data_IF_486946064415
#
_entry.id   IF_486946064415
#
_cell.length_a   1.000
_cell.length_b   1.000
_cell.length_c   1.000
_cell.angle_alpha   90.00
_cell.angle_beta   90.00
_cell.angle_gamma   90.00
#
_symmetry.space_group_name_H-M   'P 1'
#
loop_
_entity.id
_entity.type
_entity.pdbx_description
1 polymer ?
#
# COMPACT_ATOMS: atom_id res chain seq x y z
N UNK A 1 8.54 -17.41 -14.01
CA UNK A 1 9.65 -16.16 -13.02
C UNK A 1 9.68 -16.94 -11.61
N UNK A 2 11.37 -17.07 -11.08
CA UNK A 2 11.62 -17.75 -9.90
C UNK A 2 10.87 -16.85 -8.97
N UNK A 3 10.52 -17.84 -8.02
CA UNK A 3 9.19 -17.59 -6.82
C UNK A 3 10.07 -16.76 -5.94
N UNK A 4 11.21 -16.26 -5.90
CA UNK A 4 12.10 -15.33 -5.58
C UNK A 4 11.84 -13.89 -5.51
N UNK A 5 11.91 -13.81 -7.65
CA UNK A 5 12.56 -12.56 -7.38
C UNK A 5 10.96 -11.54 -7.69
N UNK A 6 9.35 -12.46 -7.78
CA UNK A 6 8.24 -11.67 -7.79
C UNK A 6 8.55 -11.20 -6.06
N UNK A 7 8.83 -12.10 -5.51
CA UNK A 7 8.94 -11.60 -3.54
C UNK A 7 9.45 -10.03 -3.64
N UNK A 8 10.70 -10.21 -3.89
CA UNK A 8 11.34 -8.99 -4.23
C UNK A 8 10.67 -7.61 -4.71
N UNK A 9 10.70 -8.39 -5.75
CA UNK A 9 9.61 -7.37 -6.48
C UNK A 9 8.06 -6.49 -5.46
N UNK A 10 7.59 -7.35 -5.06
CA UNK A 10 6.55 -7.27 -4.14
C UNK A 10 7.31 -5.88 -3.31
N UNK A 11 8.45 -6.25 -2.52
CA UNK A 11 8.66 -5.59 -1.40
C UNK A 11 9.11 -4.45 -1.82
N UNK A 12 10.10 -4.15 -3.23
CA UNK A 12 10.75 -3.06 -3.94
C UNK A 12 8.84 -2.21 -4.17
N UNK A 13 8.23 -2.72 -4.33
CA UNK A 13 6.89 -1.89 -4.98
C UNK A 13 6.15 -1.22 -3.73
N UNK A 14 6.43 -2.15 -2.73
CA UNK A 14 5.50 -1.65 -1.11
C UNK A 14 6.51 -0.64 -0.42
N UNK A 15 7.82 -0.79 -0.96
CA UNK A 15 8.79 0.18 -0.03
C UNK A 15 8.68 1.68 -0.92
N UNK A 16 8.49 1.65 -2.79
CA UNK A 16 8.34 3.20 -3.66
C UNK A 16 6.84 3.49 -3.16
N UNK A 17 5.62 2.48 -3.76
CA UNK A 17 4.84 3.09 -2.91
C UNK A 17 4.57 3.96 -1.28
N UNK A 18 4.96 3.76 -0.62
CA UNK A 18 5.30 3.93 0.76
C UNK A 18 6.17 5.19 0.91
N UNK A 19 7.44 5.71 -0.09
CA UNK A 19 8.30 6.42 0.02
C UNK A 19 7.33 7.51 -0.57
N UNK A 20 6.44 7.07 -2.06
CA UNK A 20 5.76 8.59 -2.71
C UNK A 20 4.57 8.79 -1.88
N UNK A 21 3.71 8.11 -1.27
CA UNK A 21 2.86 8.31 -0.19
C UNK A 21 3.43 8.93 0.70
N UNK A 22 4.56 8.96 1.74
CA UNK A 22 5.14 9.93 2.66
C UNK A 22 5.17 10.89 2.14
N UNK A 23 5.76 11.43 0.80
CA UNK A 23 6.14 12.81 0.37
C UNK A 23 5.08 13.86 0.34
N UNK A 24 3.72 12.57 -0.73
CA UNK A 24 2.68 13.44 -0.48
C UNK A 24 2.29 13.75 0.69
N UNK A 25 1.96 12.77 1.63
CA UNK A 25 1.31 13.46 2.75
C UNK A 25 2.30 14.26 3.41
N UNK A 26 3.48 14.68 3.87
CA UNK A 26 4.48 15.47 3.93
C UNK A 26 4.31 17.12 3.03
N UNK A 27 3.92 16.83 1.78
CA UNK A 27 3.52 17.86 0.83
C UNK A 27 2.35 18.82 1.16
N UNK A 28 1.10 17.15 1.81
CA UNK A 28 -0.20 18.06 2.31
C UNK A 28 -0.21 18.53 3.33
N UNK A 29 0.57 18.37 4.45
CA UNK A 29 1.23 18.89 5.87
C UNK A 29 1.79 20.32 5.31
N UNK A 30 2.50 20.25 4.69
CA UNK A 30 3.28 21.55 4.56
C UNK A 30 2.16 22.87 3.63
N UNK A 31 0.80 21.98 3.45
CA UNK A 31 -0.30 23.07 2.67
C UNK A 31 -1.46 23.45 3.64
N UNK A 32 -0.68 22.96 4.87
CA UNK A 32 -1.98 23.15 6.26
C UNK A 32 -2.79 21.82 6.27
N UNK A 33 -3.03 21.14 5.57
CA UNK A 33 -3.65 19.97 4.97
C UNK A 33 -3.73 18.99 5.83
N UNK A 34 -3.79 19.12 7.45
CA UNK A 34 -2.72 18.25 8.58
C UNK A 34 -3.82 16.74 8.37
N UNK A 35 -5.30 17.12 8.31
CA UNK A 35 -5.95 15.46 8.83
C UNK A 35 -5.72 14.94 7.54
N UNK A 36 -5.94 14.66 6.14
CA UNK A 36 -5.44 13.78 5.08
C UNK A 36 -3.78 13.72 5.33
N UNK A 37 -3.18 14.78 5.41
CA UNK A 37 -1.66 14.64 5.53
C UNK A 37 -0.81 13.63 6.04
N UNK A 38 -1.46 13.79 7.62
CA UNK A 38 -0.96 12.94 8.61
C UNK A 38 -1.82 11.68 8.43
N UNK A 39 -2.97 11.10 8.01
CA UNK A 39 -2.96 9.76 7.51
C UNK A 39 -2.17 9.35 6.74
N UNK A 40 -1.58 9.91 5.64
CA UNK A 40 -0.88 9.38 4.49
C UNK A 40 -0.08 9.13 4.77
N UNK A 41 1.11 10.17 5.96
CA UNK A 41 2.32 9.81 6.20
C UNK A 41 2.13 8.93 7.40
N UNK A 42 1.04 8.93 8.32
CA UNK A 42 1.30 7.96 9.35
C UNK A 42 1.23 6.19 8.37
N UNK A 43 0.30 5.98 7.70
CA UNK A 43 0.00 4.75 7.07
C UNK A 43 1.17 4.73 6.17
N UNK A 44 2.08 5.79 5.75
CA UNK A 44 2.98 5.41 5.00
C UNK A 44 4.37 4.55 6.10
N UNK A 45 4.24 5.43 7.14
CA UNK A 45 5.47 5.21 8.26
C UNK A 45 5.06 4.04 8.78
N UNK A 46 3.91 3.82 9.25
CA UNK A 46 3.76 2.09 9.44
C UNK A 46 3.91 0.95 8.80
N UNK A 47 3.69 1.18 7.23
CA UNK A 47 4.22 0.94 5.54
C UNK A 47 5.59 0.49 6.19
N UNK A 48 6.61 1.17 6.19
CA UNK A 48 7.94 1.28 6.17
C UNK A 48 8.52 0.40 7.53
N UNK A 49 7.62 0.67 8.72
CA UNK A 49 7.93 -0.16 9.69
C UNK A 49 7.90 -1.54 9.71
N UNK A 50 6.87 -1.86 8.88
CA UNK A 50 6.33 -3.40 8.61
C UNK A 50 7.72 -3.78 7.43
N UNK A 51 8.12 -3.00 6.79
CA UNK A 51 8.98 -3.38 5.79
C UNK A 51 10.44 -3.63 6.41
N UNK A 52 10.88 -2.74 6.93
CA UNK A 52 12.32 -2.76 7.78
C UNK A 52 12.29 -3.72 8.90
N UNK A 53 11.40 -3.97 9.75
CA UNK A 53 11.35 -4.48 11.30
C UNK A 53 10.71 -5.75 11.47
N UNK A 54 10.01 -6.13 10.36
CA UNK A 54 8.93 -7.47 10.10
C UNK A 54 9.70 -8.59 10.71
N UNK A 55 10.99 -8.77 11.41
CA UNK A 55 11.83 -9.80 11.87
C UNK A 55 11.59 -9.46 13.68
N UNK A 56 11.68 -8.13 13.58
CA UNK A 56 11.78 -8.21 15.08
C UNK A 56 10.26 -7.69 15.56
N UNK A 57 9.57 -7.74 14.58
CA UNK A 57 7.84 -7.50 14.95
C UNK A 57 7.55 -9.08 14.99
N UNK A 58 8.23 -9.98 14.74
CA UNK A 58 7.51 -11.48 14.84
C UNK A 58 6.96 -11.58 13.59
N UNK A 59 6.35 -10.80 12.91
CA UNK A 59 5.51 -11.30 11.51
C UNK A 59 6.41 -11.74 10.21
N UNK A 60 5.33 -12.86 9.85
CA UNK A 60 5.85 -13.73 9.15
C UNK A 60 6.20 -12.73 7.43
N UNK A 61 7.09 -13.04 6.80
CA UNK A 61 6.95 -12.57 5.26
C UNK A 61 5.61 -12.27 4.78
N UNK A 62 5.44 -13.44 4.66
CA UNK A 62 4.38 -13.37 3.92
C UNK A 62 3.32 -12.38 4.71
N UNK A 63 2.88 -12.44 5.76
CA UNK A 63 1.61 -11.47 6.53
C UNK A 63 2.17 -10.12 5.99
N UNK A 64 3.25 -10.04 6.29
CA UNK A 64 3.68 -8.97 6.25
C UNK A 64 3.63 -7.91 4.94
N UNK A 65 3.99 -8.28 3.55
CA UNK A 65 3.32 -7.92 2.51
C UNK A 65 1.90 -8.01 2.43
N UNK A 66 1.28 -8.98 2.49
CA UNK A 66 -0.46 -8.86 3.01
C UNK A 66 -0.77 -7.72 3.88
N UNK A 67 -0.29 -7.67 4.35
CA UNK A 67 -0.57 -6.04 5.69
C UNK A 67 -0.21 -4.90 4.71
N UNK A 68 0.86 -4.77 4.06
CA UNK A 68 1.51 -3.62 3.59
C UNK A 68 -0.04 -3.37 2.34
N UNK A 69 -0.43 -4.26 1.42
CA UNK A 69 -1.19 -3.91 0.75
C UNK A 69 -2.26 -3.27 0.98
N UNK A 70 -2.99 -3.87 2.26
CA UNK A 70 -4.53 -3.48 3.04
C UNK A 70 -4.01 -2.09 3.65
N UNK A 71 -2.88 -1.62 4.01
CA UNK A 71 -2.53 -0.58 4.52
C UNK A 71 -2.29 0.45 3.69
N UNK A 72 -1.56 0.27 2.23
CA UNK A 72 -1.01 1.38 0.98
C UNK A 72 -2.97 1.46 0.70
N UNK A 73 -3.56 0.98 0.28
CA UNK A 73 -4.90 0.75 -0.38
C UNK A 73 -5.86 2.19 0.22
N UNK A 74 -6.19 2.13 1.66
CA UNK A 74 -6.67 3.46 2.21
C UNK A 74 -5.47 4.97 2.00
N UNK A 75 -4.32 4.22 2.15
CA UNK A 75 -3.54 5.89 1.87
C UNK A 75 -3.69 6.57 0.62
N UNK A 76 -3.81 5.35 -0.81
CA UNK A 76 -4.04 5.59 -2.19
C UNK A 76 -5.51 6.07 -2.22
N UNK A 77 -6.26 5.85 -1.72
CA UNK A 77 -7.50 6.65 -1.82
C UNK A 77 -6.99 7.80 -1.34
N UNK A 78 -6.83 8.29 0.00
CA UNK A 78 -7.27 9.26 0.61
C UNK A 78 -5.94 10.75 -0.54
N UNK A 79 -5.25 9.25 -1.09
CA UNK A 79 -4.52 10.37 -1.60
C UNK A 79 -5.14 10.86 -3.12
N UNK A 80 -6.16 10.01 -3.75
CA UNK A 80 -6.80 9.97 -5.16
C UNK A 80 -7.64 11.49 -4.65
N UNK A 81 -8.21 11.02 -3.27
CA UNK A 81 -9.11 12.14 -3.64
C UNK A 81 -8.73 13.52 -2.91
N UNK A 82 -7.36 13.57 -2.55
CA UNK A 82 -6.55 14.94 -2.37
C UNK A 82 -6.49 15.55 -3.98
N UNK A 83 -5.74 14.64 -4.63
CA UNK A 83 -5.20 14.94 -5.72
C UNK A 83 -6.48 15.36 -6.63
N UNK A 84 -7.81 14.81 -6.48
CA UNK A 84 -9.37 15.51 -7.38
C UNK A 84 -9.57 16.48 -6.66
N UNK A 85 -9.42 17.14 -5.55
CA UNK A 85 -9.04 18.39 -4.77
C UNK A 85 -8.72 19.38 -5.55
N UNK A 86 -7.42 18.84 -5.83
CA UNK A 86 -6.24 19.54 -6.06
C UNK A 86 -6.25 20.05 -7.84
N UNK A 87 -7.57 19.69 -8.30
CA UNK A 87 -7.45 19.67 -9.55
C UNK A 87 -6.65 19.31 -10.26
N UNK A 88 -6.14 17.69 -10.18
CA UNK A 88 -5.29 17.53 -11.11
C UNK A 88 -6.24 16.26 -12.13
N UNK A 89 -5.77 16.25 -13.14
CA UNK A 89 -6.75 15.71 -14.60
C UNK A 89 -6.22 14.13 -14.32
N UNK A 90 -5.43 13.54 -14.06
CA UNK A 90 -4.83 12.17 -14.43
C UNK A 90 -4.26 11.33 -13.46
N UNK A 91 -3.92 11.92 -12.72
CA UNK A 91 -3.55 11.45 -11.22
C UNK A 91 -4.20 11.00 -10.40
N UNK A 92 -5.60 11.69 -9.95
CA UNK A 92 -6.80 10.99 -9.15
C UNK A 92 -6.85 9.57 -9.40
N UNK A 93 -7.31 9.34 -10.95
CA UNK A 93 -7.66 8.08 -11.45
C UNK A 93 -6.55 7.20 -11.38
N UNK A 94 -5.13 6.91 -10.98
CA UNK A 94 -4.48 6.45 -11.50
C UNK A 94 -4.24 5.61 -9.90
N UNK A 95 -4.51 6.79 -8.94
CA UNK A 95 -4.32 6.25 -7.83
C UNK A 95 -5.88 5.60 -6.81
N UNK A 96 -6.67 6.09 -7.85
CA UNK A 96 -8.50 5.92 -7.19
C UNK A 96 -7.70 4.19 -8.15
N UNK A 97 -7.67 3.93 -8.99
CA UNK A 97 -7.25 2.41 -9.48
C UNK A 97 -6.39 1.62 -8.58
N UNK A 98 -5.48 2.20 -8.29
CA UNK A 98 -4.57 1.81 -7.39
C UNK A 98 -5.03 1.23 -6.09
N UNK A 99 -5.66 2.17 -5.38
CA UNK A 99 -6.60 2.01 -4.13
C UNK A 99 -7.72 0.55 -4.26
N UNK A 100 -7.97 0.10 -5.49
CA UNK A 100 -9.18 -0.61 -5.76
C UNK A 100 -8.42 -2.52 -6.04
N UNK A 101 -7.20 -1.58 -6.92
CA UNK A 101 -6.15 -2.95 -6.91
C UNK A 101 -5.23 -3.77 -5.66
N UNK A 102 -5.05 -2.86 -5.18
CA UNK A 102 -3.83 -3.20 -3.97
C UNK A 102 -4.85 -4.39 -2.50
N UNK A 103 -5.92 -3.94 -2.78
CA UNK A 103 -6.53 -5.22 -1.68
C UNK A 103 -7.02 -6.44 -2.08
N UNK A 104 -7.06 -6.35 -3.96
CA UNK A 104 -7.11 -7.24 -4.60
C UNK A 104 -6.15 -8.52 -4.90
N UNK A 105 -5.05 -7.56 -4.96
CA UNK A 105 -3.67 -8.31 -4.55
C UNK A 105 -2.87 -8.65 -3.09
N UNK A 106 -3.67 -8.47 -2.16
CA UNK A 106 -3.52 -8.77 -1.18
C UNK A 106 -4.25 -9.94 -1.03
N UNK A 107 -5.41 -9.69 -1.59
CA UNK A 107 -6.28 -11.23 -1.48
C UNK A 107 -5.57 -12.61 -2.12
N UNK A 108 -5.20 -11.71 -3.49
CA UNK A 108 -4.56 -13.41 -4.15
C UNK A 108 -3.61 -13.66 -3.77
N UNK A 109 -2.88 -12.84 -2.73
CA UNK A 109 -1.38 -13.10 -2.04
C UNK A 109 -1.95 -13.93 -0.94
N UNK A 110 -3.14 -13.98 -0.20
CA UNK A 110 -3.56 -13.86 0.94
C UNK A 110 -3.50 -16.36 1.18
N UNK A 111 -3.95 -16.61 2.09
CA UNK A 111 -3.71 -17.67 2.37
C UNK A 111 -5.09 -18.22 2.35
N UNK A 112 -6.40 -17.34 1.80
CA UNK A 112 -8.05 -17.31 1.52
C UNK A 112 -7.98 -18.11 0.65
N UNK A 113 -7.43 -17.32 -0.44
CA UNK A 113 -7.53 -17.31 -1.93
C UNK A 113 -6.94 -19.12 -2.06
N UNK A 114 -5.72 -19.34 -1.48
CA UNK A 114 -5.33 -20.52 -1.70
C UNK A 114 -6.10 -22.23 -1.60
N UNK A 115 -6.57 -21.53 -0.18
CA UNK A 115 -7.70 -22.56 0.44
C UNK A 115 -9.13 -22.66 -1.10
N UNK A 116 -9.81 -21.71 -1.40
CA UNK A 116 -10.77 -21.28 -2.06
C UNK A 116 -10.37 -22.25 -3.49
N UNK A 117 -9.14 -21.87 -3.83
CA UNK A 117 -8.73 -22.46 -5.29
C UNK A 117 -8.49 -23.93 -5.52
N UNK A 118 -8.26 -24.31 -4.10
CA UNK A 118 -7.98 -26.25 -3.82
C UNK A 118 -9.47 -26.80 -3.54
N UNK A 119 -10.31 -26.03 -3.42
CA UNK A 119 -11.76 -26.79 -3.11
C UNK A 119 -12.88 -26.41 -4.25
N UNK A 120 -12.07 -25.36 -5.01
CA UNK A 120 -12.81 -25.76 -6.54
C UNK A 120 -12.52 -26.69 -7.18
N UNK A 121 -11.15 -27.08 -7.59
CA UNK A 121 -10.45 -28.35 -8.29
C UNK A 121 -10.39 -29.59 -7.36
#
# INVERSE_FOLDING_TARGET
MRKRTVRRLEYFLHFLTALLLLIKGIHEISKGLYYPGIIIAGLSLVVFTIIFFWRKLNIKPKQARVICWYLEAPALLVSSYMLYLEKKEFMPYLFFLAAVMYPAMGFISSKKFKRLRKSAS
#
